data_IF_556863498677
#
_entry.id   IF_556863498677
#
_cell.length_a   1.000
_cell.length_b   1.000
_cell.length_c   1.000
_cell.angle_alpha   90.00
_cell.angle_beta   90.00
_cell.angle_gamma   90.00
#
_symmetry.space_group_name_H-M   'P 1'
#
loop_
_entity.id
_entity.type
_entity.pdbx_description
1 polymer ?
#
# COMPACT_ATOMS: atom_id res chain seq x y z
N UNK A 1 4.89 15.07 -0.36
CA UNK A 1 3.88 14.44 0.54
C UNK A 1 4.21 14.88 2.35
N UNK A 2 5.02 15.41 2.76
CA UNK A 2 4.73 15.83 3.76
C UNK A 2 3.90 17.67 3.69
N UNK A 3 4.22 18.13 2.50
CA UNK A 3 3.09 19.30 2.13
C UNK A 3 1.36 19.09 1.99
N UNK A 4 1.17 17.61 1.68
CA UNK A 4 0.07 17.33 1.29
C UNK A 4 -1.13 16.61 2.54
N UNK A 5 -0.29 16.01 3.21
CA UNK A 5 -0.77 15.90 4.47
C UNK A 5 -0.79 17.45 5.52
N UNK A 6 0.15 18.43 5.45
CA UNK A 6 -0.34 19.49 6.19
C UNK A 6 -1.54 20.25 5.67
N UNK A 7 -1.29 20.57 4.48
CA UNK A 7 -2.95 20.93 3.70
C UNK A 7 -3.97 20.29 3.86
N UNK A 8 -4.24 18.79 3.97
CA UNK A 8 -5.27 18.40 4.37
C UNK A 8 -5.17 18.24 5.76
N UNK A 9 -4.38 18.19 6.50
CA UNK A 9 -4.95 18.34 8.29
C UNK A 9 -4.79 20.31 8.56
N UNK A 10 -4.93 20.85 7.72
CA UNK A 10 -5.88 22.05 7.01
C UNK A 10 -7.22 22.61 7.29
N UNK A 11 -7.70 21.44 6.80
CA UNK A 11 -9.33 21.28 6.28
C UNK A 11 -10.11 20.95 7.81
N UNK A 12 -11.33 22.04 7.67
CA UNK A 12 -11.95 21.81 9.12
C UNK A 12 -12.85 20.07 9.22
N UNK A 13 -12.60 19.27 8.57
CA UNK A 13 -13.02 18.18 8.70
C UNK A 13 -11.93 16.80 9.14
N UNK A 14 -10.90 17.27 8.79
CA UNK A 14 -9.50 16.45 8.90
C UNK A 14 -9.01 16.63 10.33
N UNK A 15 -8.94 15.03 11.02
CA UNK A 15 -8.20 14.96 12.20
C UNK A 15 -7.68 13.51 12.16
N UNK A 16 -6.53 13.74 13.32
CA UNK A 16 -5.55 12.54 13.41
C UNK A 16 -6.24 11.15 13.65
N UNK A 17 -6.85 11.39 14.05
CA UNK A 17 -8.08 9.60 14.49
C UNK A 17 -8.28 9.12 13.25
N UNK A 18 -8.48 10.22 12.20
CA UNK A 18 -9.60 9.28 10.48
C UNK A 18 -8.92 8.20 10.61
N UNK A 19 -9.68 7.27 9.78
CA UNK A 19 -8.74 5.42 9.43
C UNK A 19 -7.78 6.17 8.14
N UNK A 20 -8.46 7.25 7.13
CA UNK A 20 -7.46 7.94 6.56
C UNK A 20 -6.19 8.36 6.41
N UNK A 21 -6.16 8.90 7.64
CA UNK A 21 -4.65 9.25 8.49
C UNK A 21 -3.83 7.74 8.96
N UNK A 22 -4.00 7.00 8.78
CA UNK A 22 -3.77 5.70 9.47
C UNK A 22 -2.75 5.12 8.48
N UNK A 23 -2.81 5.46 7.36
CA UNK A 23 -2.74 5.00 5.50
C UNK A 23 -0.79 5.03 5.83
N UNK A 24 -0.15 4.00 5.32
CA UNK A 24 1.45 4.10 5.84
C UNK A 24 1.88 5.43 4.52
N UNK A 25 2.75 5.69 5.00
CA UNK A 25 3.26 7.61 4.58
C UNK A 25 3.01 8.37 5.50
N UNK A 26 1.70 8.37 4.85
CA UNK A 26 0.56 9.63 5.78
C UNK A 26 0.94 9.37 7.42
N UNK A 27 0.89 8.43 8.19
CA UNK A 27 0.82 8.40 9.77
C UNK A 27 2.33 9.05 10.05
N UNK A 28 2.95 8.34 9.39
CA UNK A 28 4.73 8.95 9.81
C UNK A 28 4.72 10.76 9.43
N UNK A 29 4.05 10.79 8.29
CA UNK A 29 4.10 12.63 8.30
C UNK A 29 4.03 13.31 8.88
N UNK A 30 2.30 12.61 9.63
CA UNK A 30 1.48 13.27 10.54
C UNK A 30 2.13 13.31 12.24
N UNK A 31 3.06 12.41 12.53
CA UNK A 31 3.23 12.26 13.41
C UNK A 31 4.70 12.97 13.38
N UNK A 32 5.78 13.64 12.11
CA UNK A 32 6.27 14.25 12.03
C UNK A 32 6.11 15.40 12.44
N UNK A 33 5.24 16.09 11.55
CA UNK A 33 4.54 17.45 12.04
C UNK A 33 3.85 17.56 13.37
N UNK A 34 3.39 16.88 14.17
CA UNK A 34 3.13 16.79 15.59
C UNK A 34 4.29 17.12 16.51
N UNK A 35 5.32 17.01 16.12
CA UNK A 35 6.87 16.73 16.44
C UNK A 35 7.00 15.51 17.39
N UNK A 36 6.25 14.21 17.43
CA UNK A 36 6.00 13.00 18.01
C UNK A 36 6.70 11.86 16.99
N UNK A 37 7.39 12.29 16.62
CA UNK A 37 8.46 11.53 15.94
C UNK A 37 9.85 10.66 16.64
N UNK A 38 10.22 9.57 16.44
CA UNK A 38 11.12 9.14 17.07
C UNK A 38 12.16 9.70 16.81
N UNK A 39 12.97 10.24 18.16
CA UNK A 39 14.77 10.65 17.91
C UNK A 39 15.56 9.97 17.25
N UNK A 40 15.63 8.62 17.08
CA UNK A 40 16.35 7.48 16.96
C UNK A 40 16.39 6.99 15.49
N UNK A 41 15.16 7.65 14.54
CA UNK A 41 15.20 7.31 13.03
C UNK A 41 14.28 8.72 12.42
N UNK A 42 14.98 8.97 11.60
CA UNK A 42 14.18 9.74 10.35
C UNK A 42 13.39 9.42 9.75
N UNK A 43 12.26 10.66 9.66
CA UNK A 43 10.78 9.90 8.71
C UNK A 43 10.78 9.42 7.50
N UNK A 44 12.16 9.54 6.63
CA UNK A 44 11.71 8.42 5.92
C UNK A 44 12.74 6.77 6.03
N UNK A 45 13.14 6.89 6.82
CA UNK A 45 13.54 5.22 8.04
C UNK A 45 12.35 4.64 8.18
N UNK A 46 11.47 5.57 9.05
CA UNK A 46 10.35 5.06 9.72
C UNK A 46 9.13 4.81 8.68
N UNK A 47 8.92 5.61 7.37
CA UNK A 47 8.64 5.49 6.21
C UNK A 47 8.34 3.98 5.60
N UNK A 48 9.70 3.72 5.19
CA UNK A 48 10.70 2.83 4.34
C UNK A 48 9.88 1.35 5.52
N UNK A 49 10.34 1.44 6.71
CA UNK A 49 10.35 0.17 7.60
C UNK A 49 8.83 -0.02 7.58
N UNK A 50 7.97 1.40 7.69
CA UNK A 50 6.35 0.99 7.94
C UNK A 50 5.75 0.36 6.14
N UNK A 51 6.07 0.77 5.07
CA UNK A 51 5.96 0.32 3.86
C UNK A 51 6.50 -0.97 3.49
N UNK A 52 7.91 -1.62 4.27
CA UNK A 52 8.18 -2.95 4.10
C UNK A 52 7.32 -4.02 4.50
N UNK A 53 6.85 -3.62 6.22
CA UNK A 53 5.87 -4.52 7.12
C UNK A 53 4.59 -4.79 6.25
N UNK A 54 4.16 -3.28 5.92
CA UNK A 54 2.75 -3.62 5.16
C UNK A 54 2.67 -4.52 3.93
N UNK A 55 3.73 -4.55 2.79
CA UNK A 55 4.06 -5.63 1.88
C UNK A 55 4.03 -6.82 2.54
N UNK A 56 5.27 -7.05 3.47
CA UNK A 56 5.17 -8.17 3.67
C UNK A 56 4.06 -8.95 4.48
N UNK A 57 3.42 -7.85 5.00
CA UNK A 57 1.83 -8.39 5.62
C UNK A 57 0.65 -8.99 4.40
N UNK A 58 0.71 -7.54 3.54
CA UNK A 58 0.01 -8.11 1.70
C UNK A 58 0.43 -9.30 1.39
N UNK A 59 1.69 -9.71 1.29
CA UNK A 59 2.30 -11.08 0.70
C UNK A 59 1.95 -12.41 1.75
N UNK A 60 2.03 -11.91 2.92
CA UNK A 60 1.57 -13.15 4.04
C UNK A 60 0.18 -13.44 3.76
N UNK A 61 -0.74 -12.49 3.45
CA UNK A 61 -2.14 -13.15 3.14
C UNK A 61 -2.24 -13.68 2.06
N UNK A 62 -1.78 -13.07 0.30
CA UNK A 62 -1.36 -13.38 -0.60
C UNK A 62 -1.24 -15.09 -0.68
N UNK A 63 -0.05 -15.37 0.28
CA UNK A 63 0.14 -16.69 0.15
C UNK A 63 -0.68 -17.90 0.52
N UNK A 64 -1.39 -17.46 1.65
CA UNK A 64 -2.22 -18.31 1.82
C UNK A 64 -3.54 -18.22 1.39
N UNK A 65 -3.51 -17.88 -0.57
CA UNK A 65 -4.65 -18.18 -1.15
C UNK A 65 -4.40 -19.24 -2.30
N UNK A 66 -4.57 -20.16 -2.38
CA UNK A 66 -4.22 -21.68 -3.12
C UNK A 66 -4.26 -21.07 -4.57
N UNK A 67 -5.52 -20.15 -4.90
CA UNK A 67 -5.62 -19.97 -6.41
C UNK A 67 -5.11 -18.95 -6.94
N UNK A 68 -4.24 -18.43 -6.19
CA UNK A 68 -3.13 -17.23 -6.81
C UNK A 68 -2.65 -17.17 -7.89
N UNK A 69 -2.12 -16.82 -8.73
CA UNK A 69 -1.42 -16.64 -9.53
C UNK A 69 -0.51 -15.81 -9.35
N UNK A 70 1.03 -15.77 -9.43
CA UNK A 70 1.64 -14.81 -9.36
C UNK A 70 2.14 -14.06 -10.62
N UNK A 71 2.33 -13.29 -10.89
CA UNK A 71 3.22 -12.59 -11.92
C UNK A 71 4.60 -11.79 -11.87
N UNK A 72 5.60 -11.95 -12.54
CA UNK A 72 6.75 -10.96 -12.02
C UNK A 72 6.04 -9.78 -12.21
N UNK A 73 6.64 -8.36 -11.34
CA UNK A 73 6.30 -6.93 -11.63
C UNK A 73 7.58 -6.25 -13.00
N UNK A 74 8.45 -6.90 -13.00
CA UNK A 74 9.75 -6.67 -13.45
C UNK A 74 10.02 -7.05 -15.36
N UNK A 75 9.53 -8.51 -15.46
CA UNK A 75 9.16 -8.56 -16.29
C UNK A 75 8.07 -8.35 -17.44
N UNK A 76 8.19 -7.43 -18.54
CA UNK A 76 7.39 -7.49 -19.61
C UNK A 76 6.75 -7.77 -20.37
N UNK A 77 6.99 -9.28 -20.21
CA UNK A 77 6.96 -10.64 -21.14
C UNK A 77 5.36 -11.14 -20.34
N UNK A 78 5.43 -10.70 -18.61
CA UNK A 78 4.30 -11.31 -18.07
C UNK A 78 3.04 -10.70 -18.12
N UNK A 79 2.82 -9.66 -18.78
CA UNK A 79 2.17 -8.76 -19.24
C UNK A 79 0.69 -9.36 -20.12
N UNK A 80 1.33 -10.33 -21.41
CA UNK A 80 0.74 -10.76 -21.76
C UNK A 80 0.18 -11.81 -21.13
N UNK A 81 0.95 -12.73 -20.41
CA UNK A 81 0.84 -14.22 -20.04
C UNK A 81 -1.01 -13.52 -18.62
N UNK A 82 -0.23 -12.68 -18.15
CA UNK A 82 -1.76 -12.35 -17.19
C UNK A 82 -2.87 -11.65 -18.05
N UNK A 83 -2.79 -11.39 -19.15
CA UNK A 83 -3.97 -10.85 -20.13
C UNK A 83 -4.47 -12.30 -20.47
N UNK A 84 -3.61 -13.08 -20.97
CA UNK A 84 -4.40 -14.22 -21.59
C UNK A 84 -5.04 -15.16 -20.31
N UNK A 85 -4.67 -15.37 -19.63
CA UNK A 85 -5.13 -15.50 -17.88
C UNK A 85 -6.47 -15.17 -17.68
N UNK A 86 -6.85 -13.83 -17.44
CA UNK A 86 -7.72 -13.30 -17.46
C UNK A 86 -8.73 -13.58 -18.46
N UNK A 87 -8.69 -13.58 -19.78
CA UNK A 87 -9.50 -14.30 -20.87
C UNK A 87 -9.82 -15.97 -20.89
N UNK A 88 -8.83 -16.63 -20.06
CA UNK A 88 -9.56 -18.02 -20.01
C UNK A 88 -10.43 -17.98 -18.76
N UNK A 89 -10.10 -16.74 -17.41
CA UNK A 89 -11.01 -17.02 -16.67
C UNK A 89 -12.24 -16.43 -16.64
N UNK A 90 -12.37 -15.63 -17.65
CA UNK A 90 -13.57 -14.99 -17.97
C UNK A 90 -14.44 -16.03 -18.72
N UNK A 91 -13.89 -16.83 -19.65
CA UNK A 91 -14.60 -17.87 -20.83
C UNK A 91 -15.01 -18.81 -20.30
N UNK A 92 -14.61 -19.30 -18.96
CA UNK A 92 -14.51 -20.22 -18.01
C UNK A 92 -15.80 -20.22 -17.02
N UNK A 93 -15.89 -18.72 -16.35
CA UNK A 93 -16.86 -18.44 -15.64
C UNK A 93 -18.11 -18.12 -16.63
N UNK A 94 -18.05 -17.70 -17.75
CA UNK A 94 -19.41 -17.30 -18.91
C UNK A 94 -19.95 -18.84 -19.20
N UNK A 95 -19.47 -19.82 -18.63
CA UNK A 95 -19.83 -21.36 -19.33
C UNK A 95 -20.28 -22.24 -18.08
N UNK A 96 -19.87 -21.36 -16.51
CA UNK A 96 -20.54 -22.05 -15.97
C UNK A 96 -22.12 -21.46 -15.22
#
# INVERSE_FOLDING_TARGET
LLDEVSALMAQENMHASLPSMRAVGYRQCLQWLLGQADQGSSLEEQGIAATRQFAKRQLTWLRAMPQRQVFACDDSSELSRAQQRLEEALASAATA
#
